data_IF_892630180658
#
_entry.id   IF_892630180658
#
_cell.length_a   1.000
_cell.length_b   1.000
_cell.length_c   1.000
_cell.angle_alpha   90.00
_cell.angle_beta   90.00
_cell.angle_gamma   90.00
#
_symmetry.space_group_name_H-M   'P 1'
#
loop_
_entity.id
_entity.type
_entity.pdbx_description
1 polymer ?
#
# COMPACT_ATOMS: atom_id res chain seq x y z
N UNK A 1 -12.35 10.06 -13.79
CA UNK A 1 -11.91 8.76 -13.20
C UNK A 1 -10.68 8.48 -12.83
N UNK A 2 -10.06 8.85 -13.81
CA UNK A 2 -8.17 9.01 -13.71
C UNK A 2 -7.71 9.91 -12.95
N UNK A 3 -8.36 11.17 -12.83
CA UNK A 3 -7.90 11.76 -11.84
C UNK A 3 -8.15 11.63 -10.33
N UNK A 4 -9.83 11.27 -9.77
CA UNK A 4 -9.58 10.96 -8.72
C UNK A 4 -8.76 9.61 -8.23
N UNK A 5 -8.67 8.54 -8.97
CA UNK A 5 -8.03 7.71 -8.30
C UNK A 5 -6.37 8.04 -8.14
N UNK A 6 -5.88 9.30 -8.63
CA UNK A 6 -4.76 10.14 -8.89
C UNK A 6 -4.47 11.03 -7.67
N UNK A 7 -5.41 11.47 -7.28
CA UNK A 7 -5.93 12.59 -5.87
C UNK A 7 -5.65 11.26 -4.85
N UNK A 8 -6.29 9.97 -4.86
CA UNK A 8 -6.25 9.00 -4.08
C UNK A 8 -4.78 8.64 -3.48
N UNK A 9 -4.27 8.46 -3.96
CA UNK A 9 -2.78 7.77 -4.38
C UNK A 9 -2.21 8.95 -3.80
N UNK A 10 -2.09 10.37 -4.10
CA UNK A 10 -1.76 11.21 -3.47
C UNK A 10 -1.82 11.31 -2.39
N UNK A 11 -3.19 10.94 -1.73
CA UNK A 11 -3.78 10.89 0.04
C UNK A 11 -2.97 9.51 0.44
N UNK A 12 -3.39 8.40 0.04
CA UNK A 12 -2.00 7.17 0.21
C UNK A 12 -0.68 7.35 0.55
N UNK A 13 0.07 8.08 0.04
CA UNK A 13 1.56 8.33 0.07
C UNK A 13 1.89 8.86 1.33
N UNK A 14 0.21 10.37 1.48
CA UNK A 14 0.69 11.14 3.03
C UNK A 14 0.68 10.40 3.98
N UNK A 15 -0.07 9.40 4.11
CA UNK A 15 -0.58 8.92 5.20
C UNK A 15 0.95 7.64 5.25
N UNK A 16 1.76 6.83 4.42
CA UNK A 16 2.65 6.14 4.07
C UNK A 16 3.83 6.90 4.85
N UNK A 17 3.98 8.24 4.50
CA UNK A 17 5.01 9.30 4.80
C UNK A 17 4.92 9.55 6.51
N UNK A 18 3.58 9.44 6.84
CA UNK A 18 3.20 10.03 8.14
C UNK A 18 3.86 9.00 9.32
N UNK A 19 3.22 7.33 8.62
CA UNK A 19 3.56 6.34 9.48
C UNK A 19 4.77 6.29 9.62
N UNK A 20 5.88 6.05 10.92
CA UNK A 20 7.22 6.13 11.10
C UNK A 20 7.77 4.67 10.83
N UNK A 21 6.68 3.93 11.04
CA UNK A 21 7.04 1.91 10.69
C UNK A 21 7.06 1.65 8.90
N UNK A 22 6.28 2.55 8.26
CA UNK A 22 6.61 2.51 6.82
C UNK A 22 7.77 3.61 5.66
N UNK A 23 7.88 3.00 4.68
CA UNK A 23 8.51 3.69 3.87
C UNK A 23 8.31 4.11 2.75
N UNK A 24 7.59 5.18 2.03
CA UNK A 24 7.72 5.75 0.79
C UNK A 24 8.98 5.47 -0.02
N UNK A 25 8.69 4.41 -1.32
CA UNK A 25 9.58 3.97 -2.39
C UNK A 25 9.46 5.44 -3.48
N UNK A 26 8.41 5.62 -3.83
CA UNK A 26 8.55 6.79 -5.26
C UNK A 26 7.01 7.36 -4.73
N UNK A 27 7.38 8.90 -5.16
CA UNK A 27 5.84 9.49 -4.87
C UNK A 27 4.71 8.82 -5.89
N UNK A 28 4.02 8.48 -6.16
CA UNK A 28 2.98 8.20 -7.31
C UNK A 28 2.87 8.92 -8.02
N UNK A 29 3.06 8.64 -9.42
CA UNK A 29 2.66 8.97 -10.61
C UNK A 29 1.63 8.83 -11.24
N UNK A 30 0.98 7.31 -10.70
CA UNK A 30 0.01 7.16 -11.35
C UNK A 30 -1.02 6.25 -9.81
N UNK A 31 -2.32 5.34 -10.20
CA UNK A 31 -2.88 5.30 -9.10
C UNK A 31 -2.20 3.74 -8.28
N UNK A 32 -0.36 3.70 -8.09
CA UNK A 32 -0.02 2.60 -7.59
C UNK A 32 0.87 3.41 -6.38
N UNK A 33 0.27 2.88 -4.98
CA UNK A 33 1.65 3.00 -4.23
C UNK A 33 2.88 2.29 -3.82
N UNK A 34 4.25 2.39 -4.00
CA UNK A 34 5.12 1.52 -3.69
C UNK A 34 5.81 1.90 -2.49
N UNK A 35 5.85 0.97 -1.35
CA UNK A 35 6.08 1.32 0.19
C UNK A 35 6.84 0.31 0.89
N UNK A 36 7.43 0.25 1.70
CA UNK A 36 8.33 -1.10 2.54
C UNK A 36 7.49 -0.56 3.68
N UNK A 37 7.50 -1.73 4.63
CA UNK A 37 7.51 -1.93 5.97
C UNK A 37 8.47 -2.28 6.55
N UNK A 38 8.83 -1.36 7.26
CA UNK A 38 10.33 -1.32 8.29
C UNK A 38 10.43 -2.65 8.97
N UNK A 39 11.56 -2.99 8.82
CA UNK A 39 11.40 -4.57 9.64
C UNK A 39 11.28 -5.97 9.69
N UNK A 40 9.94 -5.67 8.64
CA UNK A 40 9.66 -7.19 8.21
C UNK A 40 10.78 -7.89 7.49
N UNK A 41 10.63 -9.31 7.77
CA UNK A 41 10.93 -10.57 6.85
C UNK A 41 9.83 -10.32 5.31
N UNK A 42 10.58 -11.24 4.24
CA UNK A 42 10.01 -11.28 3.38
C UNK A 42 8.35 -12.69 3.43
N UNK A 43 8.76 -13.18 4.53
CA UNK A 43 7.75 -14.06 4.91
C UNK A 43 6.46 -13.67 5.77
N UNK A 44 6.56 -12.25 6.55
CA UNK A 44 5.66 -11.25 7.05
C UNK A 44 4.95 -10.47 6.04
N UNK A 45 5.93 -10.44 4.83
CA UNK A 45 4.88 -9.66 3.63
C UNK A 45 4.40 -10.78 3.48
N UNK A 46 4.73 -11.92 3.25
CA UNK A 46 3.81 -12.93 2.46
C UNK A 46 2.76 -12.94 3.38
N UNK A 47 2.71 -13.59 4.30
CA UNK A 47 1.44 -13.78 5.36
C UNK A 47 0.65 -12.78 5.79
N UNK A 48 1.30 -11.60 5.66
CA UNK A 48 -0.15 -10.33 6.05
C UNK A 48 -0.40 -10.23 4.46
N UNK A 49 -0.39 -10.54 3.45
CA UNK A 49 -0.87 -9.83 2.22
C UNK A 49 -1.90 -11.30 1.81
N UNK A 50 -1.43 -12.20 2.19
CA UNK A 50 -2.63 -13.64 2.38
C UNK A 50 -3.76 -13.65 3.16
N UNK A 51 -3.25 -12.67 4.43
CA UNK A 51 -4.66 -12.45 5.34
C UNK A 51 -5.56 -11.24 4.76
N UNK A 52 -5.31 -10.28 4.25
CA UNK A 52 -6.10 -9.48 3.83
C UNK A 52 -6.48 -10.26 2.71
N UNK A 53 -6.43 -10.61 2.01
CA UNK A 53 -6.95 -11.41 0.98
C UNK A 53 -7.95 -12.41 1.45
N UNK A 54 -7.89 -13.04 2.36
CA UNK A 54 -8.47 -13.87 3.21
C UNK A 54 -9.72 -13.27 3.84
N UNK A 55 -9.63 -12.13 4.61
CA UNK A 55 -10.74 -11.15 4.94
C UNK A 55 -11.34 -10.36 3.77
N UNK A 56 -11.10 -10.01 2.44
CA UNK A 56 -11.39 -9.43 1.44
C UNK A 56 -11.54 -8.18 1.85
N UNK A 57 -10.38 -7.60 2.69
CA UNK A 57 -10.09 -6.64 2.68
C UNK A 57 -9.66 -5.10 1.50
N UNK A 58 -8.14 -6.03 1.21
CA UNK A 58 -7.99 -5.53 -0.06
C UNK A 58 -6.66 -6.93 -1.13
N UNK A 59 -6.42 -6.76 -1.57
CA UNK A 59 -5.17 -7.36 -2.87
C UNK A 59 -4.10 -6.94 -2.79
N UNK A 60 -3.43 -6.90 -1.77
CA UNK A 60 -1.77 -6.43 -2.22
C UNK A 60 -1.06 -7.91 -2.60
N UNK A 61 -0.06 -7.34 -3.54
CA UNK A 61 0.93 -8.22 -3.21
C UNK A 61 2.39 -7.88 -3.03
N UNK A 62 3.16 -8.75 -2.43
CA UNK A 62 4.42 -8.31 -2.81
C UNK A 62 5.04 -8.26 -3.28
N UNK A 63 6.57 -7.29 -3.91
CA UNK A 63 7.23 -7.31 -4.95
C UNK A 63 8.70 -7.06 -4.40
N UNK A 64 9.61 -6.73 -5.41
CA UNK A 64 10.77 -6.53 -5.11
C UNK A 64 11.05 -5.05 -5.22
N UNK A 65 11.71 -4.24 -4.80
CA UNK A 65 12.56 -3.01 -5.64
C UNK A 65 14.26 -2.74 -5.40
N UNK A 66 14.61 -2.67 -6.55
CA UNK A 66 16.23 -2.75 -5.87
C UNK A 66 16.58 -4.13 -5.39
N UNK A 67 16.20 -5.04 -5.35
CA UNK A 67 16.37 -6.35 -4.99
C UNK A 67 15.84 -6.60 -3.08
N UNK A 68 15.50 -5.64 -2.81
CA UNK A 68 14.48 -5.47 -1.38
C UNK A 68 13.03 -5.67 -1.36
N UNK A 69 12.54 -6.05 -0.62
CA UNK A 69 10.64 -6.55 -0.23
C UNK A 69 10.39 -5.28 -0.33
N UNK A 70 9.25 -5.29 -0.94
CA UNK A 70 8.43 -3.82 -1.40
C UNK A 70 6.31 -4.76 -0.98
N UNK A 71 6.01 -3.45 -0.83
CA UNK A 71 4.45 -3.71 -1.16
C UNK A 71 4.00 -2.51 -2.28
N UNK A 72 3.14 -3.26 -2.74
CA UNK A 72 2.46 -2.42 -3.97
C UNK A 72 0.74 -2.11 -3.73
N UNK A 73 0.13 -1.22 -3.69
CA UNK A 73 -1.35 -1.12 -3.39
C UNK A 73 -1.68 -0.33 -4.57
N UNK A 74 -2.53 -1.06 -4.96
CA UNK A 74 -3.07 -0.44 -6.66
C UNK A 74 -4.58 0.02 -6.02
N UNK A 75 -4.15 1.05 -6.36
CA UNK A 75 -6.05 1.39 -6.70
C UNK A 75 -6.83 1.52 -7.75
N UNK A 76 -7.49 0.29 -8.52
CA UNK A 76 -7.74 0.06 -9.58
C UNK A 76 -10.11 0.35 -9.64
N UNK A 77 -10.40 0.68 -8.34
CA UNK A 77 -11.66 0.89 -8.29
C UNK A 77 -12.04 2.08 -8.30
N UNK A 78 -12.56 3.25 -8.87
CA UNK A 78 -12.73 4.61 -8.93
C UNK A 78 -13.55 5.05 -7.87
N UNK A 79 -14.22 4.24 -6.87
CA UNK A 79 -14.88 4.50 -5.62
C UNK A 79 -14.24 3.95 -4.23
N UNK A 80 -12.58 3.53 -4.96
CA UNK A 80 -12.01 3.23 -3.23
C UNK A 80 -11.43 5.14 -2.96
N UNK A 81 -11.70 5.29 -1.62
CA UNK A 81 -11.49 6.65 -0.85
C UNK A 81 -9.94 6.33 -0.31
N UNK A 82 -9.47 7.63 0.32
CA UNK A 82 -8.34 7.83 1.22
C UNK A 82 -8.72 7.17 2.44
N UNK A 83 -9.69 6.82 3.07
CA UNK A 83 -9.95 6.04 4.04
C UNK A 83 -9.80 5.15 3.94
N UNK A 84 -10.47 4.21 3.07
CA UNK A 84 -10.46 2.58 2.61
C UNK A 84 -8.96 2.55 2.83
N UNK A 85 -8.13 3.05 2.19
CA UNK A 85 -6.20 3.42 2.25
C UNK A 85 -5.82 2.93 3.46
N UNK A 86 -6.19 4.40 4.77
CA UNK A 86 -5.93 4.27 5.62
C UNK A 86 -6.52 2.76 6.32
N UNK A 87 -7.82 2.01 6.46
CA UNK A 87 -7.62 1.06 7.17
C UNK A 87 -6.91 0.16 6.36
N UNK A 88 -6.37 -0.34 5.34
CA UNK A 88 -5.56 -1.29 5.00
C UNK A 88 -4.53 -0.82 5.79
N UNK A 89 -3.57 0.76 5.60
CA UNK A 89 -2.70 0.82 6.22
C UNK A 89 -2.29 0.73 7.76
N UNK A 90 -3.35 0.81 8.66
CA UNK A 90 -3.53 0.72 9.67
C UNK A 90 -3.19 -0.77 10.22
N UNK A 91 -3.59 -2.13 9.31
CA UNK A 91 -3.40 -3.46 9.63
C UNK A 91 -1.71 -3.49 9.61
N UNK A 92 -1.25 -2.89 9.05
CA UNK A 92 0.40 -2.93 8.84
C UNK A 92 1.21 -2.49 10.51
N UNK A 93 0.23 -1.59 11.45
CA UNK A 93 0.71 -0.90 12.20
C UNK A 93 1.17 -2.23 13.40
#
# INVERSE_FOLDING_TARGET
>A
AVETTLEVARGGAALIEAAPHLDLIMVPTLSVLAFRRIGWSAGEYAAWSEQLMAEGTALVMPTSVDGEPALRLCIVNPRTTVDDLAVVLDTLS
#
